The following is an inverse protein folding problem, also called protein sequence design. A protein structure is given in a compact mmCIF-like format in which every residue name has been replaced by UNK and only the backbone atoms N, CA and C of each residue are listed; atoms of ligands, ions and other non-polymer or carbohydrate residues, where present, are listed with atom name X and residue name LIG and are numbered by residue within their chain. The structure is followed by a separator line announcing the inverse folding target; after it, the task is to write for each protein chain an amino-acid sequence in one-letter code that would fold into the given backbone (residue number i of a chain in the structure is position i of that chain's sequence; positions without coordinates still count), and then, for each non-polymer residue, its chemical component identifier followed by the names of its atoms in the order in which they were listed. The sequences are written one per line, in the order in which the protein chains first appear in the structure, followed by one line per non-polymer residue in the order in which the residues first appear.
data_IF_863544078933
#
_entry.id   IF_863544078933
#
_cell.length_a   1.000
_cell.length_b   1.000
_cell.length_c   1.000
_cell.angle_alpha   90.00
_cell.angle_beta   90.00
_cell.angle_gamma   90.00
#
_symmetry.space_group_name_H-M   'P 1'
#
loop_
_entity.id
_entity.type
_entity.pdbx_description
1 polymer ?
#
# COMPACT_ATOMS: atom_id res chain seq x y z
N UNK A 1 18.23 24.33 8.84
CA UNK A 1 18.62 22.81 8.96
C UNK A 1 18.26 21.57 10.04
N UNK A 2 17.81 22.24 11.35
CA UNK A 2 17.42 21.33 12.04
C UNK A 2 15.93 20.63 12.12
N UNK A 3 15.70 21.28 12.05
CA UNK A 3 13.81 20.73 11.50
C UNK A 3 13.49 19.72 10.41
N UNK A 4 14.56 20.03 9.30
CA UNK A 4 14.52 19.04 8.23
C UNK A 4 14.96 17.77 8.36
N UNK A 5 15.93 17.71 9.44
CA UNK A 5 16.50 16.52 9.80
C UNK A 5 15.45 16.14 11.44
N UNK A 6 14.84 16.49 12.13
CA UNK A 6 13.71 16.69 12.71
C UNK A 6 12.85 15.90 11.94
N UNK A 7 12.19 15.80 11.00
CA UNK A 7 11.12 15.60 10.32
C UNK A 7 11.56 14.37 9.41
N UNK A 8 12.68 14.16 8.91
CA UNK A 8 13.44 12.90 8.38
C UNK A 8 13.37 11.65 9.50
N UNK A 9 14.16 12.16 10.50
CA UNK A 9 14.12 10.93 11.89
C UNK A 9 12.61 10.87 11.98
N UNK A 10 11.69 11.73 12.23
CA UNK A 10 10.24 10.97 12.84
C UNK A 10 9.77 10.39 11.65
N UNK A 11 9.85 10.60 10.31
CA UNK A 11 9.71 9.98 9.15
C UNK A 11 9.94 8.43 9.37
N UNK A 12 11.37 8.38 9.15
CA UNK A 12 12.06 6.65 9.09
C UNK A 12 11.92 6.42 10.42
N UNK A 13 11.70 7.00 11.77
CA UNK A 13 10.69 6.22 12.77
C UNK A 13 9.60 5.65 12.60
N UNK A 14 8.62 6.10 11.97
CA UNK A 14 7.57 5.67 11.58
C UNK A 14 7.59 4.75 10.81
N UNK A 15 8.72 4.79 9.33
CA UNK A 15 8.50 3.79 8.49
C UNK A 15 9.05 2.81 8.65
N UNK A 16 10.12 2.91 9.14
CA UNK A 16 11.29 1.75 8.77
C UNK A 16 11.45 2.01 10.46
N UNK A 17 11.57 2.24 11.71
CA UNK A 17 12.24 2.03 13.02
C UNK A 17 13.44 2.60 12.94
N UNK A 18 13.53 3.64 11.74
CA UNK A 18 14.88 4.34 11.76
C UNK A 18 16.14 3.29 10.80
N UNK A 19 15.45 2.46 9.55
CA UNK A 19 15.94 1.01 8.93
C UNK A 19 16.40 0.21 9.83
N UNK A 20 15.67 0.06 10.84
CA UNK A 20 15.80 -1.51 11.39
C UNK A 20 14.56 -2.53 11.46
N UNK A 21 13.54 -1.97 10.97
CA UNK A 21 12.31 -3.17 10.53
C UNK A 21 12.24 -2.79 8.95
N UNK A 22 12.20 -4.15 7.84
CA UNK A 22 12.59 -4.41 6.80
C UNK A 22 10.82 -4.16 6.91
N UNK A 23 9.97 -4.94 8.09
CA UNK A 23 9.11 -5.35 7.37
C UNK A 23 8.38 -4.51 7.77
N UNK A 24 8.24 -3.23 8.29
CA UNK A 24 7.38 -2.19 8.58
C UNK A 24 7.26 -0.79 7.42
N UNK A 25 8.74 -0.78 6.68
CA UNK A 25 8.94 -0.28 5.31
C UNK A 25 8.22 -1.03 4.33
N UNK A 26 8.11 -2.27 4.31
CA UNK A 26 7.34 -3.06 3.25
C UNK A 26 5.93 -2.75 3.40
N UNK A 27 5.76 -2.76 4.38
CA UNK A 27 4.10 -2.48 5.21
C UNK A 27 3.88 -1.13 4.53
N UNK A 28 4.48 0.25 5.18
CA UNK A 28 4.14 1.52 4.38
C UNK A 28 3.96 1.65 2.22
N UNK A 29 5.28 0.48 2.26
CA UNK A 29 5.59 0.72 0.91
C UNK A 29 4.20 0.21 -0.16
N UNK A 30 3.06 -0.66 0.93
CA UNK A 30 2.03 -1.03 0.26
C UNK A 30 0.78 -0.33 0.35
N UNK A 31 0.77 0.05 1.34
CA UNK A 31 -0.09 1.48 1.99
C UNK A 31 -0.14 2.45 0.86
N UNK A 32 0.98 3.13 0.44
CA UNK A 32 1.65 4.04 -0.21
C UNK A 32 0.76 3.70 -1.57
N UNK A 33 1.08 2.70 -1.95
CA UNK A 33 0.66 2.36 -3.41
C UNK A 33 -0.72 2.06 -3.38
N UNK A 34 -1.31 1.25 -2.46
CA UNK A 34 -3.07 1.52 -2.84
C UNK A 34 -3.87 2.51 -2.46
N UNK A 35 -2.75 3.71 -1.85
CA UNK A 35 -3.22 4.88 -1.87
C UNK A 35 -3.42 5.98 -3.01
N UNK A 36 -1.91 5.70 -3.77
CA UNK A 36 -1.56 6.06 -5.34
C UNK A 36 -2.57 5.62 -6.10
N UNK A 37 -2.66 4.08 -6.52
CA UNK A 37 -3.74 3.46 -7.18
C UNK A 37 -5.08 4.01 -7.11
N UNK A 38 -5.48 4.06 -5.72
CA UNK A 38 -7.35 4.77 -5.57
C UNK A 38 -6.96 6.03 -6.13
N UNK A 39 -6.25 6.68 -6.19
CA UNK A 39 -5.96 8.22 -6.38
C UNK A 39 -6.15 8.00 -7.72
N UNK A 40 -5.23 7.34 -8.44
CA UNK A 40 -5.10 6.93 -9.94
C UNK A 40 -6.52 6.82 -10.43
N UNK A 41 -7.46 5.62 -10.16
CA UNK A 41 -8.52 5.42 -10.03
C UNK A 41 -9.02 6.65 -10.38
N UNK A 42 -9.21 7.27 -8.96
CA UNK A 42 -10.33 8.25 -9.54
C UNK A 42 -10.01 9.64 -10.81
N UNK A 43 -9.16 9.70 -10.71
CA UNK A 43 -8.68 10.58 -12.09
C UNK A 43 -9.16 9.82 -13.73
N UNK A 44 -8.58 8.75 -13.78
CA UNK A 44 -9.16 7.51 -15.36
C UNK A 44 -10.28 7.52 -14.94
N UNK A 45 -11.13 8.03 -16.25
CA UNK A 45 -12.41 8.40 -16.31
C UNK A 45 -12.74 7.41 -17.42
N UNK A 46 -11.69 6.14 -17.47
CA UNK A 46 -12.36 5.10 -18.10
C UNK A 46 -11.57 4.15 -17.70
N UNK A 47 -11.88 3.16 -17.34
CA UNK A 47 -11.32 1.46 -16.59
C UNK A 47 -10.00 1.28 -17.69
N UNK A 48 -8.79 1.20 -17.51
CA UNK A 48 -8.13 0.33 -18.45
C UNK A 48 -8.44 -0.49 -18.99
N UNK A 49 -8.01 -0.76 -20.20
CA UNK A 49 -8.54 -2.20 -20.88
C UNK A 49 -7.28 -3.89 -20.07
N UNK A 50 -6.97 -2.97 -18.84
CA UNK A 50 -6.02 -3.81 -18.17
C UNK A 50 -6.40 -4.38 -16.88
N UNK A 51 -7.73 -4.05 -17.02
CA UNK A 51 -9.05 -4.50 -15.72
C UNK A 51 -9.51 -5.84 -16.12
N UNK A 52 -9.34 -6.81 -15.55
CA UNK A 52 -10.07 -8.25 -15.74
C UNK A 52 -11.32 -8.11 -14.97
N UNK A 53 -12.57 -7.59 -15.60
CA UNK A 53 -13.65 -7.09 -15.04
C UNK A 53 -14.59 -8.10 -14.84
N UNK A 54 -14.90 -8.39 -13.64
CA UNK A 54 -16.24 -9.26 -12.93
C UNK A 54 -17.19 -8.72 -12.82
N UNK A 55 -18.12 -9.02 -13.66
CA UNK A 55 -19.40 -8.69 -14.13
C UNK A 55 -20.33 -8.39 -12.58
N UNK A 56 -20.91 -7.48 -12.40
CA UNK A 56 -21.44 -7.03 -11.04
C UNK A 56 -22.94 -8.15 -11.06
N UNK A 57 -22.47 -8.65 -10.05
CA UNK A 57 -23.43 -9.91 -9.71
C UNK A 57 -23.23 -10.52 -8.52
N UNK A 58 -23.80 -11.74 -8.09
CA UNK A 58 -24.33 -12.24 -7.10
C UNK A 58 -22.51 -12.86 -6.48
N UNK A 59 -22.08 -13.47 -7.37
CA UNK A 59 -20.78 -13.93 -6.81
C UNK A 59 -19.75 -12.43 -6.14
N UNK A 60 -19.66 -11.22 -7.10
CA UNK A 60 -18.86 -10.35 -6.38
C UNK A 60 -19.40 -9.90 -5.17
N UNK A 61 -20.77 -9.79 -4.87
CA UNK A 61 -21.37 -9.32 -3.50
C UNK A 61 -21.09 -10.54 -2.31
N UNK A 62 -21.15 -11.80 -2.80
CA UNK A 62 -20.10 -12.89 -2.18
C UNK A 62 -18.63 -12.78 -1.75
N UNK A 63 -17.80 -12.52 -2.13
CA UNK A 63 -17.06 -11.78 -2.12
C UNK A 63 -16.76 -10.77 -1.29
N UNK A 64 -17.04 -9.81 -1.40
CA UNK A 64 -17.56 -8.24 -0.51
C UNK A 64 -17.93 -8.57 0.65
N UNK A 65 -18.94 -9.95 0.97
CA UNK A 65 -19.44 -10.29 2.57
C UNK A 65 -18.55 -10.89 3.52
N UNK A 66 -17.70 -12.31 2.31
CA UNK A 66 -16.83 -12.78 2.64
C UNK A 66 -15.50 -11.61 3.11
N UNK A 67 -15.06 -10.88 2.68
CA UNK A 67 -14.38 -10.21 3.52
C UNK A 67 -14.42 -9.18 4.80
N UNK A 68 -15.73 -8.39 4.45
CA UNK A 68 -16.43 -7.91 5.32
C UNK A 68 -16.64 -8.39 6.26
N UNK A 69 -16.80 -9.72 5.96
CA UNK A 69 -17.24 -10.92 7.58
C UNK A 69 -15.48 -10.96 8.11
N UNK A 70 -14.64 -11.20 7.54
CA UNK A 70 -13.44 -11.52 7.83
C UNK A 70 -12.89 -10.31 8.81
N UNK A 71 -13.01 -8.93 8.20
CA UNK A 71 -12.67 -7.82 8.82
C UNK A 71 -13.10 -7.82 9.42
N UNK A 72 -14.25 -7.97 10.33
CA UNK A 72 -15.55 -7.53 11.68
C UNK A 72 -14.36 -8.79 12.61
N UNK A 73 -14.83 -10.02 11.98
CA UNK A 73 -13.78 -11.27 12.98
C UNK A 73 -12.22 -10.71 13.57
N UNK A 74 -11.75 -10.07 12.40
CA UNK A 74 -9.94 -9.49 12.71
C UNK A 74 -10.42 -7.94 13.73
N UNK A 75 -11.29 -7.53 13.97
CA UNK A 75 -11.10 -6.13 14.81
C UNK A 75 -11.61 -6.98 16.23
N UNK A 76 -12.25 -7.88 15.73
CA UNK A 76 -13.05 -8.76 17.67
C UNK A 76 -11.89 -9.01 17.92
N UNK A 77 -10.94 -9.79 17.25
CA UNK A 77 -9.31 -10.78 17.48
C UNK A 77 -8.72 -9.71 17.69
N UNK A 78 -8.58 -8.59 17.75
CA UNK A 78 -7.73 -7.27 18.05
C UNK A 78 -8.06 -6.50 19.13
N UNK A 79 -9.19 -6.64 19.67
CA UNK A 79 -9.70 -6.14 20.77
C UNK A 79 -9.48 -6.95 21.74
N UNK A 80 -9.08 -7.99 21.58
CA UNK A 80 -9.49 -9.00 22.72
C UNK A 80 -7.85 -9.42 23.22
N UNK A 81 -7.23 -9.81 21.83
CA UNK A 81 -5.68 -9.99 22.45
C UNK A 81 -4.67 -8.37 22.01
N UNK A 82 -4.61 -7.53 22.04
CA UNK A 82 -4.62 -6.08 21.78
C UNK A 82 -2.77 -6.34 21.20
N UNK A 83 -2.39 -7.11 20.08
CA UNK A 83 -1.45 -7.00 19.91
C UNK A 83 -0.83 -6.07 18.56
N UNK A 84 0.23 -5.36 18.92
CA UNK A 84 0.52 -4.09 17.76
C UNK A 84 0.65 -4.34 16.57
N UNK A 85 1.18 -6.03 15.43
CA UNK A 85 1.70 -6.63 14.64
C UNK A 85 0.44 -6.94 14.19
N UNK A 86 -0.71 -7.46 15.26
CA UNK A 86 -2.10 -7.51 14.72
C UNK A 86 -2.69 -6.55 14.13
N UNK A 87 -2.61 -5.21 14.97
CA UNK A 87 -2.91 -4.11 14.53
C UNK A 87 -2.59 -3.47 13.03
N UNK A 88 -1.23 -3.85 12.94
CA UNK A 88 -0.74 -3.33 11.34
C UNK A 88 -1.58 -4.38 10.28
N UNK A 89 -1.81 -5.43 10.60
CA UNK A 89 -2.31 -6.03 10.11
C UNK A 89 -3.63 -6.27 9.51
N UNK A 90 -4.34 -5.83 10.55
CA UNK A 90 -5.78 -5.47 10.65
C UNK A 90 -6.09 -4.03 9.52
N UNK A 91 -4.78 -3.18 9.80
CA UNK A 91 -5.02 -1.96 8.72
C UNK A 91 -4.70 -2.15 7.20
N UNK A 92 -3.81 -3.26 7.34
CA UNK A 92 -3.36 -3.30 5.70
C UNK A 92 -4.57 -4.19 5.22
N UNK A 93 -4.93 -5.07 5.91
CA UNK A 93 -6.27 -6.09 4.76
C UNK A 93 -7.36 -4.57 5.30
N UNK A 94 -7.51 -4.00 5.97
CA UNK A 94 -8.47 -3.36 5.76
C UNK A 94 -8.48 -1.94 4.56
N UNK A 95 -7.31 -1.41 4.49
CA UNK A 95 -6.55 -0.74 3.02
C UNK A 95 -6.76 -1.51 1.74
N UNK A 96 -6.25 -3.14 1.76
CA UNK A 96 -6.75 -4.03 0.64
C UNK A 96 -8.42 -4.42 0.43
N UNK A 97 -9.15 -4.02 1.44
CA UNK A 97 -10.51 -4.64 1.06
C UNK A 97 -10.72 -3.21 0.60
N UNK A 98 -10.72 -2.17 1.05
CA UNK A 98 -11.26 -0.70 0.85
C UNK A 98 -11.00 -0.38 -0.69
N UNK A 99 -9.82 -0.76 -1.45
CA UNK A 99 -9.10 -1.10 -2.65
C UNK A 99 -9.78 -1.93 -3.56
N UNK A 100 -10.07 -3.40 -2.91
CA UNK A 100 -11.11 -4.07 -4.27
C UNK A 100 -12.36 -3.67 -4.34
N UNK A 101 -13.08 -3.12 -2.98
CA UNK A 101 -13.96 -2.37 -3.29
C UNK A 101 -14.69 -1.24 -3.63
N UNK A 102 -13.95 -0.61 -4.37
CA UNK A 102 -13.76 0.87 -4.73
C UNK A 102 -13.26 0.61 -6.51
N UNK A 103 -11.90 -0.25 -6.86
CA UNK A 103 -11.61 -0.77 -7.96
C UNK A 103 -12.05 -1.72 -8.72
N UNK A 104 -13.43 -2.73 -7.91
CA UNK A 104 -13.60 -3.49 -8.26
C UNK A 104 -12.80 -4.71 -9.17
N UNK A 105 -11.19 -4.17 -8.62
CA UNK A 105 -9.57 -4.97 -8.93
C UNK A 105 -9.22 -6.25 -8.32
N UNK A 106 -10.07 -7.29 -8.31
CA UNK A 106 -9.79 -8.41 -6.96
C UNK A 106 -8.81 -9.31 -7.78
N UNK A 107 -8.11 -9.43 -8.84
CA UNK A 107 -6.72 -9.34 -8.97
C UNK A 107 -5.34 -8.79 -9.02
N UNK A 108 -6.03 -7.41 -8.62
CA UNK A 108 -4.86 -6.31 -8.18
C UNK A 108 -4.02 -6.37 -9.51
N UNK A 109 -4.66 -6.41 -11.06
CA UNK A 109 -3.68 -6.14 -11.64
C UNK A 109 -3.38 -4.75 -12.46
N UNK A 110 -4.38 -3.43 -11.45
CA UNK A 110 -4.57 -2.25 -11.73
C UNK A 110 -3.04 -1.93 -10.52
N UNK A 111 -2.91 -2.43 -9.23
CA UNK A 111 -2.20 -1.75 -8.22
C UNK A 111 -0.66 -2.40 -8.93
N UNK A 112 -0.88 -3.66 -9.20
CA UNK A 112 0.56 -4.05 -9.80
C UNK A 112 1.28 -3.33 -10.83
N UNK A 113 -0.06 -3.00 -12.07
CA UNK A 113 0.72 -2.29 -12.52
C UNK A 113 0.93 -0.66 -12.30
N UNK A 114 0.28 0.49 -11.19
CA UNK A 114 1.07 1.06 -10.74
C UNK A 114 1.99 0.90 -10.23
N UNK A 115 2.12 0.10 -9.74
CA UNK A 115 4.17 -0.55 -9.33
C UNK A 115 4.99 0.09 -10.43
N UNK A 116 4.20 -0.47 -11.09
CA UNK A 116 5.56 -0.06 -12.63
C UNK A 116 5.83 1.26 -13.23
N UNK A 117 7.01 1.54 -12.64
CA UNK A 117 7.78 3.17 -12.74
C UNK A 117 7.32 4.26 -14.05
N UNK A 118 7.54 2.88 -15.05
CA UNK A 118 7.81 3.33 -16.46
C UNK A 118 6.17 3.42 -16.66
N UNK A 119 5.06 3.15 -16.37
CA UNK A 119 3.67 3.46 -16.75
C UNK A 119 3.24 4.79 -16.36
N UNK A 120 3.88 5.56 -15.51
CA UNK A 120 3.90 7.18 -15.69
C UNK A 120 4.02 8.05 -16.39
N UNK A 121 5.00 7.46 -17.55
CA UNK A 121 5.41 8.47 -18.64
C UNK A 121 3.74 8.03 -19.64
N UNK A 122 3.02 7.30 -19.35
CA UNK A 122 2.18 6.99 -20.85
C UNK A 122 0.51 7.17 -20.73
N UNK A 123 0.18 7.53 -19.70
CA UNK A 123 -0.76 7.92 -19.02
C UNK A 123 -1.74 9.16 -18.03
N UNK A 124 -0.86 9.52 -17.62
CA UNK A 124 -0.92 10.77 -16.85
C UNK A 124 -0.51 11.95 -17.34
N UNK A 125 -1.28 13.31 -17.59
CA UNK A 125 -1.32 13.83 -17.70
C UNK A 125 -2.31 14.64 -16.73
N UNK A 126 -1.39 16.32 -16.30
CA UNK A 126 -1.82 17.34 -15.47
C UNK A 126 -1.33 16.78 -13.88
N UNK A 127 -2.48 17.25 -13.00
CA UNK A 127 -2.05 17.17 -11.36
C UNK A 127 -1.87 15.38 -10.86
N UNK A 128 -2.60 14.58 -11.26
CA UNK A 128 -2.51 13.64 -11.41
C UNK A 128 -1.24 12.63 -11.52
N UNK A 129 -0.33 13.09 -12.38
CA UNK A 129 1.02 12.87 -12.83
C UNK A 129 1.87 13.43 -11.82
N UNK A 130 1.70 14.66 -11.28
CA UNK A 130 2.22 15.26 -10.01
C UNK A 130 2.45 13.79 -8.59
N UNK A 131 1.29 13.89 -8.34
CA UNK A 131 0.55 13.19 -7.14
C UNK A 131 1.18 11.71 -7.32
N UNK A 132 1.19 11.49 -8.46
CA UNK A 132 1.75 10.04 -8.82
C UNK A 132 3.20 9.92 -8.56
N UNK A 133 3.85 10.75 -9.08
CA UNK A 133 5.78 10.92 -8.85
C UNK A 133 5.57 11.20 -7.54
N UNK A 134 5.10 12.23 -6.72
CA UNK A 134 5.17 12.28 -5.14
C UNK A 134 5.48 10.99 -4.23
N UNK A 135 4.27 10.09 -4.71
CA UNK A 135 4.39 8.59 -3.99
C UNK A 135 4.86 7.68 -4.55
N UNK A 136 6.00 8.13 -5.92
CA UNK A 136 6.34 6.98 -6.72
C UNK A 136 8.07 7.03 -5.48
N UNK A 137 8.11 8.57 -5.32
CA UNK A 137 9.38 9.16 -4.96
C UNK A 137 9.64 8.70 -3.52
N UNK A 138 8.35 9.07 -2.66
CA UNK A 138 8.45 7.88 -1.19
C UNK A 138 8.67 6.20 -1.37
N UNK A 139 7.58 5.66 -2.36
CA UNK A 139 8.21 4.26 -2.64
C UNK A 139 9.46 4.22 -2.61
N UNK A 140 10.40 4.91 -3.55
CA UNK A 140 11.41 4.45 -3.98
C UNK A 140 12.41 4.62 -2.67
N UNK A 141 12.25 5.70 -1.91
CA UNK A 141 13.12 5.91 -0.60
C UNK A 141 12.41 4.74 0.15
N UNK A 142 11.20 4.20 0.39
CA UNK A 142 10.95 3.33 1.21
C UNK A 142 11.92 1.88 1.03
N UNK A 143 12.15 1.70 -0.45
CA UNK A 143 12.39 0.49 -1.22
C UNK A 143 13.97 0.25 -0.89
N UNK A 144 15.06 1.86 -0.45
CA UNK A 144 16.31 2.04 -0.52
C UNK A 144 16.29 1.94 0.83
N UNK A 145 15.43 2.27 1.71
CA UNK A 145 15.05 2.06 3.33
C UNK A 145 15.15 0.12 3.97
N UNK A 146 14.08 -0.59 3.03
CA UNK A 146 14.10 -2.08 3.15
C UNK A 146 15.58 -2.67 2.55
N UNK A 147 16.17 -2.64 1.38
CA UNK A 147 18.04 -3.02 0.72
C UNK A 147 18.41 -2.63 2.44
N UNK A 148 18.65 -1.09 2.96
CA UNK A 148 19.61 -0.83 3.76
C UNK A 148 19.54 -1.97 5.18
N UNK A 149 18.17 -2.03 5.80
CA UNK A 149 17.91 -2.68 7.09
C UNK A 149 18.36 -4.16 6.57
N UNK A 150 17.81 -4.97 5.43
CA UNK A 150 17.72 -6.07 5.12
C UNK A 150 19.38 -6.14 4.96
N UNK A 151 20.37 -5.20 4.60
CA UNK A 151 22.21 -5.33 4.65
C UNK A 151 22.37 -4.91 5.83
N UNK A 152 21.84 -4.40 6.84
CA UNK A 152 22.06 -4.51 8.37
C UNK A 152 21.74 -5.41 9.16
N UNK A 153 20.53 -6.02 8.81
CA UNK A 153 20.17 -7.56 9.52
C UNK A 153 20.86 -8.94 9.25
N UNK A 154 22.24 -8.80 8.12
CA UNK A 154 22.79 -10.04 7.96
C UNK A 154 24.37 -9.65 9.02
N UNK A 155 24.30 -9.08 9.14
CA UNK A 155 25.82 -9.00 9.96
C UNK A 155 26.10 -10.03 11.56
N UNK A 156 24.72 -10.63 11.95
CA UNK A 156 24.76 -11.27 12.94
C UNK A 156 24.84 -12.27 12.25
N UNK A 157 25.28 -13.28 11.18
CA UNK A 157 25.03 -14.48 11.11
C UNK A 157 26.48 -15.64 10.86
N UNK A 158 27.49 -14.94 11.13
CA UNK A 158 28.60 -15.59 11.40
C UNK A 158 29.17 -15.95 13.08
#
# INVERSE_FOLDING_TARGET
MKKYIALKDNFDKITSNNSASWSLALFWIVIFEILASLIEYSFVHQPSSVMLHIPDGIFTEIIIGLIVTVYIWLCIYNLIFWDKSSILYLILFGFVGIYMITTHDYFLDFLINNINIFRLIQSDTGINLIIQLFFKLIIFYLIFQVVKSLRASKPNQL
#
